data_IF_863819807644
#
_entry.id   IF_863819807644
#
_cell.length_a   1.000
_cell.length_b   1.000
_cell.length_c   1.000
_cell.angle_alpha   90.00
_cell.angle_beta   90.00
_cell.angle_gamma   90.00
#
_symmetry.space_group_name_H-M   'P 1'
#
loop_
_entity.id
_entity.type
_entity.pdbx_description
1 polymer ?
#
# COMPACT_ATOMS: atom_id res chain seq x y z
N UNK A 1 22.01 -9.47 -1.44
CA UNK A 1 22.90 -9.23 -0.82
C UNK A 1 24.13 -8.66 -1.73
N UNK A 2 24.52 -9.90 -2.66
CA UNK A 2 25.47 -8.97 -3.65
C UNK A 2 25.14 -8.10 -4.63
N UNK A 3 23.88 -8.16 -4.95
CA UNK A 3 23.40 -7.01 -5.88
C UNK A 3 23.43 -5.54 -5.24
N UNK A 4 23.16 -5.83 -3.84
CA UNK A 4 22.93 -4.36 -3.10
C UNK A 4 24.19 -4.49 -2.70
N UNK A 5 25.61 -4.65 -2.40
CA UNK A 5 26.70 -4.42 -1.92
C UNK A 5 27.41 -3.73 -3.55
N UNK A 6 26.88 -4.06 -4.28
CA UNK A 6 27.29 -3.91 -6.31
C UNK A 6 26.98 -2.65 -6.34
N UNK A 7 25.52 -2.36 -5.92
CA UNK A 7 24.89 -1.49 -6.60
C UNK A 7 25.84 -0.07 -5.18
N UNK A 8 26.03 -0.07 -4.24
CA UNK A 8 26.85 0.43 -3.20
C UNK A 8 27.77 0.93 -3.55
N UNK A 9 28.82 -0.42 -4.38
CA UNK A 9 30.16 0.50 -4.61
C UNK A 9 29.72 1.64 -5.87
N UNK A 10 29.06 1.21 -6.57
CA UNK A 10 28.40 1.79 -8.04
C UNK A 10 28.42 3.59 -8.02
N UNK A 11 27.36 3.70 -6.39
CA UNK A 11 27.06 4.81 -5.91
C UNK A 11 28.26 5.75 -5.05
N UNK A 12 28.93 4.89 -4.29
CA UNK A 12 30.34 5.76 -3.96
C UNK A 12 31.09 6.04 -4.89
N UNK A 13 31.16 5.58 -5.86
CA UNK A 13 32.27 6.41 -7.35
C UNK A 13 31.64 7.43 -7.72
N UNK A 14 29.98 7.28 -7.92
CA UNK A 14 29.37 8.07 -8.47
C UNK A 14 29.45 9.44 -7.59
N UNK A 15 29.36 9.63 -6.12
CA UNK A 15 29.18 10.31 -5.39
C UNK A 15 30.74 11.05 -5.34
N UNK A 16 31.72 10.58 -5.37
CA UNK A 16 33.16 10.27 -5.22
C UNK A 16 33.34 11.63 -6.71
N UNK A 17 32.92 11.01 -7.90
CA UNK A 17 33.16 11.57 -9.39
C UNK A 17 32.39 12.85 -9.00
N UNK A 18 31.24 13.34 -8.47
CA UNK A 18 30.62 14.13 -8.23
C UNK A 18 31.03 15.24 -7.34
N UNK A 19 31.62 14.61 -6.49
CA UNK A 19 32.66 15.42 -5.78
C UNK A 19 33.75 16.49 -6.31
N UNK A 20 34.74 15.68 -7.18
CA UNK A 20 35.83 15.90 -7.80
C UNK A 20 35.35 16.94 -8.59
N UNK A 21 34.52 16.41 -9.44
CA UNK A 21 33.67 17.93 -10.67
C UNK A 21 33.39 18.70 -10.53
N UNK A 22 32.51 18.31 -8.87
CA UNK A 22 32.08 20.20 -8.24
C UNK A 22 33.22 20.96 -8.29
N UNK A 23 34.59 20.44 -7.56
CA UNK A 23 35.13 21.35 -7.44
C UNK A 23 36.02 21.55 -8.52
N UNK A 24 36.55 20.94 -9.22
CA UNK A 24 37.05 21.73 -10.52
C UNK A 24 35.80 22.68 -11.04
N UNK A 25 34.58 22.32 -11.36
CA UNK A 25 33.72 23.57 -11.66
C UNK A 25 33.80 24.60 -10.99
N UNK A 26 33.69 24.63 -9.72
CA UNK A 26 34.15 25.70 -9.04
C UNK A 26 35.01 26.35 -8.75
N UNK A 27 36.55 25.69 -8.92
CA UNK A 27 37.87 26.39 -9.56
C UNK A 27 37.59 27.33 -10.78
N UNK A 28 37.34 26.08 -11.83
CA UNK A 28 37.23 26.85 -13.59
C UNK A 28 36.46 28.38 -12.95
N UNK A 29 35.58 28.23 -12.30
CA UNK A 29 34.06 29.41 -12.42
C UNK A 29 34.77 30.38 -11.32
N UNK A 30 35.69 30.29 -10.86
CA UNK A 30 36.47 31.08 -10.12
C UNK A 30 37.51 31.91 -10.60
N UNK A 31 38.18 31.13 -11.89
CA UNK A 31 39.20 31.48 -12.24
C UNK A 31 38.71 32.60 -13.45
N UNK A 32 37.41 32.23 -13.97
CA UNK A 32 36.67 33.01 -14.77
C UNK A 32 36.24 34.38 -14.65
N UNK A 33 35.44 34.50 -13.18
CA UNK A 33 35.51 35.60 -12.25
C UNK A 33 36.22 36.24 -12.23
N UNK A 34 37.28 36.23 -11.87
CA UNK A 34 38.59 36.95 -11.33
C UNK A 34 38.99 37.72 -12.40
N UNK A 35 39.29 36.96 -13.75
CA UNK A 35 39.44 37.40 -14.93
C UNK A 35 38.82 38.41 -15.50
N UNK A 36 37.41 38.32 -15.24
CA UNK A 36 36.24 39.01 -15.87
C UNK A 36 36.17 40.01 -15.08
N UNK A 37 36.54 40.36 -13.54
CA UNK A 37 37.17 41.62 -12.53
C UNK A 37 38.14 42.38 -13.20
N UNK A 38 39.17 41.61 -13.56
CA UNK A 38 40.12 42.08 -13.92
C UNK A 38 39.88 43.22 -15.55
N UNK A 39 39.67 42.50 -16.33
CA UNK A 39 39.46 43.15 -17.83
C UNK A 39 38.40 44.01 -17.35
N UNK A 40 37.46 44.14 -16.57
CA UNK A 40 36.31 44.80 -16.36
C UNK A 40 37.29 46.54 -15.51
N UNK A 41 37.96 45.92 -14.97
CA UNK A 41 39.04 47.23 -14.25
C UNK A 41 39.44 47.53 -15.64
N UNK A 42 40.60 46.91 -16.18
CA UNK A 42 41.46 47.11 -17.30
C UNK A 42 40.49 48.10 -18.62
N UNK A 43 39.43 47.77 -18.84
CA UNK A 43 38.30 48.25 -19.76
C UNK A 43 37.62 49.51 -19.17
N UNK A 44 37.97 50.11 -17.82
CA UNK A 44 37.13 51.24 -17.14
C UNK A 44 37.77 52.17 -17.55
N UNK A 45 37.66 53.40 -16.84
CA UNK A 45 37.69 54.99 -17.27
C UNK A 45 39.08 55.22 -16.21
N UNK A 46 40.54 56.05 -16.90
CA UNK A 46 41.50 56.71 -15.84
C UNK A 46 41.01 57.45 -15.10
N UNK A 47 40.38 58.77 -16.20
CA UNK A 47 39.79 59.81 -15.05
C UNK A 47 39.08 59.77 -14.11
N UNK A 48 39.64 60.95 -13.00
CA UNK A 48 38.90 61.16 -11.85
C UNK A 48 37.77 61.65 -12.08
N UNK A 49 36.69 61.41 -11.30
CA UNK A 49 36.44 60.75 -10.31
C UNK A 49 36.05 59.06 -10.90
N UNK A 50 36.47 58.57 -11.87
CA UNK A 50 36.01 57.66 -12.91
C UNK A 50 36.66 56.28 -12.27
N UNK A 51 37.85 56.44 -12.00
CA UNK A 51 38.99 55.33 -12.03
C UNK A 51 39.25 55.06 -10.73
N UNK A 52 38.17 55.84 -9.35
CA UNK A 52 38.27 55.40 -8.07
C UNK A 52 37.10 54.26 -7.96
N UNK A 53 35.41 55.09 -8.94
CA UNK A 53 34.42 54.31 -8.63
C UNK A 53 34.48 52.84 -9.18
N UNK A 54 35.98 52.51 -10.55
CA UNK A 54 36.21 51.15 -10.93
C UNK A 54 36.89 50.55 -9.91
N UNK A 55 37.90 50.83 -9.81
CA UNK A 55 38.57 49.93 -8.33
C UNK A 55 37.72 49.76 -7.41
N UNK A 56 36.40 50.35 -6.83
CA UNK A 56 35.47 50.23 -5.98
C UNK A 56 35.02 48.63 -6.31
N UNK A 57 34.15 48.89 -7.70
CA UNK A 57 33.36 47.81 -8.48
C UNK A 57 34.44 46.88 -8.50
N UNK A 58 35.63 47.05 -8.95
CA UNK A 58 36.36 45.67 -9.08
C UNK A 58 36.84 45.23 -7.78
N UNK A 59 36.76 46.36 -6.30
CA UNK A 59 37.07 45.43 -5.25
C UNK A 59 35.82 44.55 -4.82
N UNK A 60 34.50 45.02 -4.98
CA UNK A 60 33.44 44.36 -5.06
C UNK A 60 32.74 43.20 -5.71
N UNK A 61 33.74 43.19 -6.82
CA UNK A 61 33.76 41.63 -8.33
C UNK A 61 34.42 41.00 -7.40
N UNK A 62 35.63 41.06 -7.01
CA UNK A 62 36.49 40.26 -6.96
C UNK A 62 36.04 39.72 -5.31
N UNK A 63 35.88 40.22 -4.51
CA UNK A 63 35.34 40.14 -2.97
C UNK A 63 33.93 39.05 -3.45
N UNK A 64 33.25 38.96 -4.27
CA UNK A 64 31.72 38.60 -4.62
C UNK A 64 32.34 36.93 -5.54
N UNK A 65 33.38 36.80 -6.39
CA UNK A 65 33.91 35.65 -6.76
C UNK A 65 34.60 34.94 -5.81
N UNK A 66 35.06 35.62 -4.45
CA UNK A 66 35.61 34.67 -3.51
C UNK A 66 34.53 33.79 -2.68
N UNK A 67 33.32 35.22 -2.00
CA UNK A 67 32.54 34.63 -1.63
C UNK A 67 31.66 33.33 -1.96
N UNK A 68 31.14 33.60 -3.68
CA UNK A 68 30.68 32.72 -4.19
C UNK A 68 31.24 31.44 -4.63
N UNK A 69 32.61 31.17 -4.56
CA UNK A 69 33.45 30.14 -4.28
C UNK A 69 33.22 29.47 -3.22
N UNK A 70 33.36 29.83 -2.22
CA UNK A 70 33.61 29.54 -0.71
C UNK A 70 32.01 28.84 -0.41
N UNK A 71 30.83 29.50 -0.88
CA UNK A 71 29.62 28.98 -1.01
C UNK A 71 29.26 27.35 -2.18
N UNK A 72 30.43 27.97 -3.26
CA UNK A 72 30.42 26.81 -4.21
C UNK A 72 30.95 25.68 -3.65
N UNK A 73 31.90 25.48 -2.60
CA UNK A 73 32.78 24.34 -2.16
C UNK A 73 32.21 23.72 -1.14
N UNK A 74 31.62 24.78 -0.27
CA UNK A 74 30.77 24.42 0.72
C UNK A 74 29.60 23.59 0.19
N UNK A 75 28.80 23.98 -0.65
CA UNK A 75 27.72 22.54 -1.36
C UNK A 75 28.30 21.45 -1.85
N UNK A 76 29.43 21.52 -2.78
CA UNK A 76 29.89 19.73 -3.16
C UNK A 76 30.47 19.35 -1.94
N UNK A 77 30.75 19.78 -1.00
CA UNK A 77 31.01 19.08 0.73
C UNK A 77 29.65 18.27 1.21
N UNK A 78 28.69 19.49 1.43
CA UNK A 78 27.33 19.14 2.14
C UNK A 78 27.02 18.17 1.35
N UNK A 79 26.96 18.06 -0.22
CA UNK A 79 26.42 17.23 -1.29
C UNK A 79 26.75 15.83 -1.25
N UNK A 80 27.82 16.01 -1.28
CA UNK A 80 28.89 15.06 -1.20
C UNK A 80 28.59 13.89 0.09
N UNK A 81 28.56 14.70 1.67
CA UNK A 81 28.00 14.15 3.09
C UNK A 81 26.84 13.11 2.48
N UNK A 82 25.51 14.24 1.99
CA UNK A 82 24.55 13.66 1.97
C UNK A 82 23.90 12.46 1.13
N UNK A 83 25.23 12.60 0.05
CA UNK A 83 25.23 11.57 -0.86
C UNK A 83 25.64 10.52 -0.30
N UNK A 84 27.00 10.09 0.26
CA UNK A 84 27.62 9.45 1.04
C UNK A 84 26.91 9.10 2.12
N UNK A 85 25.86 9.04 3.18
CA UNK A 85 25.14 9.46 4.43
C UNK A 85 23.95 7.96 3.62
N UNK A 86 22.96 9.08 2.42
CA UNK A 86 21.94 7.75 2.46
C UNK A 86 22.52 6.67 2.00
N UNK A 87 23.83 6.57 0.53
CA UNK A 87 23.94 5.62 0.09
C UNK A 87 24.57 4.47 1.28
N UNK A 88 24.95 5.01 2.32
CA UNK A 88 25.30 3.88 3.45
C UNK A 88 23.71 3.63 3.95
N UNK A 89 22.75 4.05 3.99
CA UNK A 89 21.05 4.34 4.88
C UNK A 89 20.58 3.11 4.03
N UNK A 90 20.91 3.15 2.65
CA UNK A 90 19.75 2.41 1.50
C UNK A 90 20.63 1.31 1.21
N UNK A 91 21.85 0.58 1.60
CA UNK A 91 22.77 -0.32 1.66
C UNK A 91 22.70 -0.79 2.81
N UNK A 92 22.42 -0.32 3.74
CA UNK A 92 22.26 -1.23 5.02
C UNK A 92 20.86 -1.38 5.18
N UNK A 93 20.05 -1.14 4.67
CA UNK A 93 18.36 -1.62 4.41
C UNK A 93 18.76 -2.70 3.74
N UNK A 94 19.25 -2.65 2.55
CA UNK A 94 18.89 -3.55 1.16
C UNK A 94 19.25 -4.82 1.68
N UNK A 95 21.06 -4.93 2.41
CA UNK A 95 21.96 -6.07 3.43
C UNK A 95 20.84 -6.79 4.34
N UNK A 96 20.06 -5.73 5.30
CA UNK A 96 19.01 -6.21 6.98
C UNK A 96 18.07 -6.93 6.15
N UNK A 97 17.38 -6.93 5.18
CA UNK A 97 16.13 -7.19 4.27
C UNK A 97 16.78 -8.23 3.10
N UNK A 98 18.02 -8.83 2.38
CA UNK A 98 18.20 -9.78 2.02
C UNK A 98 18.68 -10.84 3.28
N UNK A 99 19.08 -10.30 4.31
CA UNK A 99 19.42 -11.19 5.50
C UNK A 99 17.84 -11.99 6.32
N UNK A 100 16.59 -10.97 5.92
CA UNK A 100 15.63 -11.11 6.39
C UNK A 100 15.14 -12.34 5.76
N UNK A 101 15.32 -12.08 4.31
CA UNK A 101 14.54 -13.33 3.20
C UNK A 101 15.26 -14.27 3.45
N UNK A 102 16.36 -14.65 3.43
CA UNK A 102 17.30 -15.67 3.41
C UNK A 102 16.82 -16.57 4.77
N UNK A 103 16.26 -15.83 5.82
CA UNK A 103 15.52 -16.42 7.62
C UNK A 103 14.56 -16.88 6.92
N UNK A 104 13.59 -15.88 5.89
CA UNK A 104 12.21 -16.10 5.94
C UNK A 104 12.01 -17.32 4.74
N UNK A 105 12.82 -17.48 3.97
CA UNK A 105 12.60 -18.39 3.02
C UNK A 105 12.17 -20.11 3.45
N UNK A 106 13.55 -20.43 4.78
CA UNK A 106 13.45 -21.78 4.25
C UNK A 106 12.31 -22.13 5.98
N UNK A 107 11.52 -21.25 6.47
CA UNK A 107 10.52 -20.42 7.23
C UNK A 107 9.01 -20.78 6.46
N UNK A 108 9.24 -20.17 5.53
CA UNK A 108 7.99 -20.25 4.32
C UNK A 108 7.74 -21.20 3.66
N UNK A 109 8.74 -22.18 3.41
CA UNK A 109 9.09 -23.34 2.56
C UNK A 109 8.33 -24.08 3.84
N UNK A 110 8.77 -24.18 4.93
CA UNK A 110 8.28 -25.15 6.07
C UNK A 110 7.05 -24.90 6.27
N UNK A 111 6.55 -23.32 6.74
CA UNK A 111 5.20 -23.19 6.33
C UNK A 111 4.45 -23.38 5.56
N UNK A 112 4.58 -23.06 4.03
CA UNK A 112 3.82 -23.84 3.26
C UNK A 112 4.09 -25.47 3.58
N UNK A 113 4.72 -25.93 3.58
CA UNK A 113 4.52 -27.68 3.97
C UNK A 113 3.55 -28.01 5.16
N UNK A 114 3.51 -27.46 6.18
CA UNK A 114 2.71 -27.44 6.94
C UNK A 114 1.04 -26.98 6.90
N UNK A 115 1.16 -25.88 5.93
CA UNK A 115 -0.15 -25.50 5.71
C UNK A 115 -0.79 -25.89 4.61
N UNK A 116 -0.12 -27.23 4.10
CA UNK A 116 -0.84 -28.34 3.08
C UNK A 116 -1.55 -29.00 4.21
N UNK A 117 -1.26 -28.90 5.45
CA UNK A 117 -2.19 -29.68 5.86
C UNK A 117 -3.42 -29.09 6.59
N UNK A 118 -4.87 -29.89 6.74
CA UNK A 118 -6.29 -29.32 7.03
C UNK A 118 -5.84 -28.92 8.06
N UNK A 119 -6.67 -27.67 8.62
CA UNK A 119 -6.40 -27.12 9.83
C UNK A 119 -5.41 -26.01 10.35
N UNK A 120 -3.89 -26.76 9.82
CA UNK A 120 -2.85 -26.03 10.21
C UNK A 120 -2.57 -24.96 9.23
N UNK A 121 -2.77 -25.29 8.06
CA UNK A 121 -2.72 -24.31 7.10
C UNK A 121 -3.96 -22.72 7.37
N UNK A 122 -5.12 -22.99 7.67
CA UNK A 122 -6.09 -22.26 8.47
C UNK A 122 -5.48 -21.01 9.11
N UNK A 123 -4.91 -22.04 10.03
CA UNK A 123 -4.25 -21.47 11.50
C UNK A 123 -2.82 -20.24 11.20
N UNK A 124 -1.78 -21.19 10.27
CA UNK A 124 -1.07 -20.35 9.55
C UNK A 124 -1.22 -18.76 8.76
N UNK A 125 -2.26 -18.69 7.98
CA UNK A 125 -3.01 -17.89 7.12
C UNK A 125 -3.55 -17.09 8.15
N UNK A 126 -3.89 -17.31 9.25
CA UNK A 126 -4.87 -16.61 10.51
C UNK A 126 -3.76 -15.58 10.48
N UNK A 127 -2.38 -16.52 11.03
CA UNK A 127 -1.32 -15.41 11.20
C UNK A 127 -0.98 -14.60 10.80
N UNK A 128 -0.78 -15.04 9.22
CA UNK A 128 -0.12 -14.25 8.61
C UNK A 128 -1.10 -12.95 8.08
N UNK A 129 -2.04 -13.43 8.04
CA UNK A 129 -2.58 -12.40 7.54
C UNK A 129 -3.25 -11.12 9.08
N UNK A 130 -3.02 -11.60 10.24
CA UNK A 130 -2.88 -10.48 11.74
C UNK A 130 -1.61 -10.18 11.33
N UNK A 131 -0.53 -10.77 11.04
CA UNK A 131 1.05 -9.93 10.95
C UNK A 131 0.79 -8.72 9.50
N UNK A 132 0.48 -9.13 8.90
CA UNK A 132 0.43 -8.35 7.52
C UNK A 132 -0.56 -6.81 7.89
N UNK A 133 -1.78 -7.03 8.54
CA UNK A 133 -2.94 -6.26 9.12
C UNK A 133 -1.92 -5.43 10.22
N UNK A 134 -0.74 -5.90 10.71
CA UNK A 134 -0.24 -4.73 11.67
C UNK A 134 0.64 -4.10 11.21
N UNK A 135 1.67 -5.25 10.48
CA UNK A 135 2.45 -4.44 9.34
C UNK A 135 2.21 -2.91 9.01
N UNK A 136 1.10 -3.09 8.04
CA UNK A 136 -0.16 -2.46 7.20
C UNK A 136 0.10 -1.59 8.20
N UNK A 137 -0.79 -1.09 9.32
CA UNK A 137 -1.48 -0.37 9.82
C UNK A 137 0.08 0.11 10.57
N UNK A 138 1.11 0.19 11.15
CA UNK A 138 2.27 0.80 11.26
C UNK A 138 2.58 1.49 9.58
N UNK A 139 3.28 0.75 8.61
CA UNK A 139 3.84 1.67 7.72
C UNK A 139 2.49 2.59 7.27
N UNK A 140 1.44 2.89 7.28
CA UNK A 140 -0.08 3.94 7.25
C UNK A 140 -0.19 4.59 8.14
N UNK A 141 0.64 4.16 9.60
CA UNK A 141 0.23 5.51 10.31
C UNK A 141 0.26 6.70 10.12
N UNK A 142 1.76 7.30 9.37
CA UNK A 142 1.58 8.78 8.84
C UNK A 142 -0.09 9.39 7.95
N UNK A 143 -0.23 8.30 7.46
CA UNK A 143 -0.97 8.38 6.46
C UNK A 143 -2.17 8.07 7.14
N UNK A 144 -3.03 7.41 8.18
CA UNK A 144 -4.00 7.67 9.33
C UNK A 144 -3.93 9.28 9.84
N UNK A 145 -2.97 9.65 10.48
CA UNK A 145 -2.57 10.91 10.95
C UNK A 145 -2.94 11.89 10.01
N UNK A 146 -2.92 11.75 8.46
CA UNK A 146 -3.15 12.84 7.52
C UNK A 146 -4.96 12.90 7.25
N UNK A 147 -5.26 11.38 7.33
CA UNK A 147 -6.68 11.35 7.05
C UNK A 147 -7.77 11.37 8.68
N UNK A 148 -7.15 12.03 9.83
CA UNK A 148 -7.85 12.39 10.99
C UNK A 148 -7.94 13.85 10.27
N UNK A 149 -7.00 14.35 10.18
CA UNK A 149 -7.01 15.99 9.54
C UNK A 149 -7.83 16.11 8.32
N UNK A 150 -8.48 15.49 7.82
CA UNK A 150 -9.03 15.72 6.37
C UNK A 150 -8.55 15.37 5.18
N UNK A 151 -6.92 15.29 4.96
CA UNK A 151 -6.23 15.31 3.73
C UNK A 151 -6.38 13.66 3.47
N UNK A 152 -7.31 13.22 2.19
CA UNK A 152 -7.56 11.59 2.04
C UNK A 152 -7.50 11.93 0.31
N UNK A 153 -6.01 11.70 0.00
CA UNK A 153 -5.33 11.38 -1.43
C UNK A 153 -6.19 9.68 -1.51
N UNK A 154 -6.32 9.81 -2.71
CA UNK A 154 -7.10 8.80 -3.29
C UNK A 154 -5.94 7.35 -3.46
N UNK A 155 -6.86 6.06 -2.79
CA UNK A 155 -6.95 4.88 -2.92
C UNK A 155 -7.57 3.84 -3.43
N UNK A 156 -7.08 3.04 -3.53
CA UNK A 156 -7.84 1.62 -3.97
C UNK A 156 -7.74 0.48 -3.11
N UNK A 157 -9.04 -0.27 -3.26
CA UNK A 157 -9.44 -1.64 -3.00
C UNK A 157 -9.92 -2.31 -4.32
N UNK A 158 -9.78 -3.80 -4.10
CA UNK A 158 -10.02 -4.89 -5.08
C UNK A 158 -11.04 -6.00 -4.40
N UNK A 159 -11.97 -6.18 -5.34
CA UNK A 159 -13.13 -7.22 -4.77
C UNK A 159 -13.33 -8.25 -6.26
N UNK A 160 -13.54 -9.46 -5.62
CA UNK A 160 -13.56 -9.98 -6.45
C UNK A 160 -14.71 -11.44 -6.04
N UNK A 161 -15.89 -11.37 -7.23
CA UNK A 161 -16.92 -12.01 -6.95
C UNK A 161 -17.13 -13.44 -6.87
N UNK A 162 -17.51 -14.37 -6.20
CA UNK A 162 -17.72 -16.06 -6.67
C UNK A 162 -19.48 -16.50 -6.34
N UNK A 163 -19.89 -16.63 -6.97
CA UNK A 163 -21.34 -17.35 -7.08
C UNK A 163 -21.12 -18.87 -7.29
N UNK A 164 -21.64 -19.49 -5.78
CA UNK A 164 -21.81 -20.74 -5.75
C UNK A 164 -22.80 -21.46 -6.50
N UNK A 165 -22.67 -22.57 -6.99
CA UNK A 165 -24.26 -23.32 -7.35
C UNK A 165 -24.65 -24.15 -6.36
N UNK A 166 -25.41 -24.43 -6.32
CA UNK A 166 -26.51 -25.68 -5.63
C UNK A 166 -26.66 -27.11 -6.23
N UNK A 167 -26.94 -28.07 -5.14
CA UNK A 167 -26.52 -29.41 -5.96
C UNK A 167 -27.30 -29.89 -6.92
N UNK A 168 -28.05 -29.05 -7.74
CA UNK A 168 -28.68 -29.02 -8.58
C UNK A 168 -28.20 -28.49 -10.25
N UNK A 169 -26.51 -27.82 -10.03
CA UNK A 169 -26.21 -27.28 -10.76
C UNK A 169 -26.42 -25.66 -10.98
N UNK A 170 -27.55 -24.94 -10.25
CA UNK A 170 -28.24 -23.91 -10.22
C UNK A 170 -27.00 -22.89 -10.05
N UNK A 171 -27.20 -21.87 -10.17
CA UNK A 171 -26.68 -20.61 -9.31
C UNK A 171 -27.26 -20.17 -8.29
N UNK A 172 -26.53 -20.14 -7.24
CA UNK A 172 -27.96 -19.68 -6.12
C UNK A 172 -27.46 -17.58 -6.23
N UNK A 173 -27.06 -17.17 -7.40
CA UNK A 173 -27.25 -15.53 -7.51
C UNK A 173 -27.02 -16.04 -8.97
N UNK A 174 -27.22 -14.09 -9.74
CA UNK A 174 -26.85 -13.76 -10.72
C UNK A 174 -26.39 -12.61 -10.45
N UNK A 175 -25.61 -11.87 -11.31
CA UNK A 175 -24.92 -10.75 -11.57
C UNK A 175 -26.05 -9.49 -11.57
N UNK A 176 -27.27 -9.71 -11.87
CA UNK A 176 -27.99 -8.25 -11.96
C UNK A 176 -28.56 -8.07 -10.38
N UNK A 177 -28.93 -9.48 -10.04
CA UNK A 177 -29.38 -9.28 -7.91
C UNK A 177 -28.23 -8.83 -7.36
N UNK A 178 -26.42 -9.35 -8.19
CA UNK A 178 -25.50 -8.42 -7.10
C UNK A 178 -24.82 -7.39 -7.52
N UNK A 179 -25.34 -6.87 -8.51
CA UNK A 179 -24.52 -6.05 -8.96
C UNK A 179 -24.89 -4.29 -8.29
N UNK A 180 -26.40 -4.27 -8.02
CA UNK A 180 -27.35 -3.22 -6.86
C UNK A 180 -26.00 -2.50 -6.15
N UNK A 181 -25.77 -3.99 -5.31
CA UNK A 181 -25.20 -3.89 -3.95
C UNK A 181 -23.59 -3.91 -4.17
N UNK A 182 -22.54 -4.22 -5.18
CA UNK A 182 -21.70 -3.90 -5.12
C UNK A 182 -21.24 -2.23 -5.93
N UNK A 183 -22.26 -2.22 -6.49
CA UNK A 183 -22.16 -0.40 -7.21
C UNK A 183 -22.47 0.75 -5.45
N UNK A 184 -23.04 0.14 -4.95
CA UNK A 184 -23.64 0.75 -3.60
C UNK A 184 -22.25 0.40 -2.64
N UNK A 185 -21.37 -0.20 -2.54
CA UNK A 185 -20.08 -0.22 -1.90
C UNK A 185 -19.14 0.33 -2.77
N UNK A 186 -19.01 0.47 -4.08
CA UNK A 186 -18.16 1.17 -4.83
C UNK A 186 -18.77 2.39 -4.74
N UNK A 187 -19.64 2.87 -4.60
CA UNK A 187 -20.14 4.79 -4.40
C UNK A 187 -20.01 4.53 -2.69
N UNK A 188 -20.48 3.72 -1.69
CA UNK A 188 -20.32 4.24 -0.66
C UNK A 188 -18.87 4.31 0.02
N UNK A 189 -17.65 3.50 -0.53
CA UNK A 189 -16.27 3.92 -0.02
C UNK A 189 -15.58 4.80 -0.63
N UNK A 190 -16.15 5.29 -2.02
CA UNK A 190 -15.28 6.56 -2.88
C UNK A 190 -15.94 7.71 -2.30
N UNK A 191 -17.13 7.70 -1.43
CA UNK A 191 -17.58 8.82 -0.61
C UNK A 191 -17.37 9.08 0.22
N UNK A 192 -16.97 8.26 0.70
CA UNK A 192 -17.06 8.61 2.33
C UNK A 192 -15.67 8.21 2.88
N UNK A 193 -15.02 7.36 2.11
CA UNK A 193 -13.59 7.18 2.53
C UNK A 193 -12.52 7.56 1.44
N UNK A 194 -12.82 7.98 0.46
CA UNK A 194 -11.95 8.23 -1.31
C UNK A 194 -11.17 7.15 -1.13
N UNK A 195 -11.85 5.69 -1.29
CA UNK A 195 -11.44 4.37 -1.78
C UNK A 195 -11.74 4.26 -3.37
N UNK A 196 -10.91 3.97 -4.08
CA UNK A 196 -11.90 3.70 -5.34
C UNK A 196 -11.87 1.97 -5.69
N UNK A 197 -13.12 1.35 -5.32
CA UNK A 197 -13.44 0.03 -5.57
C UNK A 197 -13.43 -0.30 -7.03
N UNK A 198 -12.17 -1.75 -6.80
CA UNK A 198 -12.41 -2.06 -8.26
C UNK A 198 -12.97 -3.32 -8.17
N UNK A 199 -14.19 -3.97 -8.90
CA UNK A 199 -14.87 -4.82 -9.17
C UNK A 199 -14.13 -5.63 -10.23
N UNK A 200 -13.07 -6.85 -10.04
CA UNK A 200 -12.32 -7.45 -11.07
C UNK A 200 -13.03 -8.80 -11.75
N UNK A 201 -14.34 -9.27 -10.69
CA UNK A 201 -14.97 -9.73 -11.96
C UNK A 201 -16.18 -10.32 -11.20
N UNK A 202 -17.27 -11.08 -11.71
CA UNK A 202 -18.46 -11.91 -10.97
C UNK A 202 -18.20 -12.58 -11.88
N UNK A 203 -18.02 -14.06 -10.89
CA UNK A 203 -17.72 -15.36 -11.50
C UNK A 203 -18.75 -16.31 -10.85
N UNK A 204 -18.76 -17.02 -11.73
CA UNK A 204 -19.74 -18.34 -11.40
C UNK A 204 -19.52 -19.77 -11.24
N UNK A 205 -18.85 -20.38 -10.18
CA UNK A 205 -18.54 -21.61 -10.42
C UNK A 205 -19.07 -23.04 -11.68
N UNK A 206 -17.98 -23.76 -11.74
CA UNK A 206 -18.25 -24.59 -13.03
C UNK A 206 -19.12 -25.83 -12.36
N UNK A 207 -18.90 -26.54 -11.14
CA UNK A 207 -19.37 -27.57 -10.72
C UNK A 207 -20.18 -26.63 -9.53
N UNK A 208 -20.94 -27.52 -8.88
CA UNK A 208 -22.10 -27.78 -7.97
C UNK A 208 -21.02 -27.41 -6.49
N UNK A 209 -21.70 -27.04 -5.86
CA UNK A 209 -20.42 -26.60 -4.41
C UNK A 209 -20.98 -27.67 -3.28
N UNK A 210 -20.36 -28.20 -2.15
CA UNK A 210 -20.79 -28.93 -1.36
C UNK A 210 -21.56 -28.12 -0.28
N UNK A 211 -22.48 -28.64 0.24
CA UNK A 211 -23.80 -28.21 0.94
C UNK A 211 -23.06 -27.34 2.52
N UNK A 212 -22.25 -27.95 2.73
CA UNK A 212 -21.59 -26.82 3.70
C UNK A 212 -20.36 -25.56 3.36
N UNK A 213 -20.23 -25.59 2.14
CA UNK A 213 -19.75 -24.22 1.91
C UNK A 213 -20.94 -23.15 0.87
N UNK A 214 -22.58 -23.99 1.04
CA UNK A 214 -23.55 -23.64 0.53
C UNK A 214 -24.57 -23.00 1.83
N UNK A 215 -24.12 -23.28 3.28
CA UNK A 215 -25.12 -23.28 4.22
C UNK A 215 -23.93 -22.96 5.17
N UNK A 216 -23.81 -21.59 5.42
CA UNK A 216 -22.70 -21.26 6.59
C UNK A 216 -22.72 -20.53 7.52
N UNK A 217 -22.74 -20.76 8.35
CA UNK A 217 -23.12 -20.28 10.11
C UNK A 217 -22.02 -18.82 9.72
N UNK A 218 -22.57 -17.84 10.90
CA UNK A 218 -22.53 -16.82 11.80
C UNK A 218 -21.79 -16.75 12.89
N UNK A 219 -20.38 -15.78 12.99
CA UNK A 219 -20.33 -15.34 14.55
C UNK A 219 -19.17 -16.84 14.79
N UNK A 220 -19.06 -17.56 16.04
CA UNK A 220 -18.42 -18.25 16.59
C UNK A 220 -18.19 -19.62 15.28
N UNK A 221 -19.77 -19.99 15.25
CA UNK A 221 -19.93 -20.82 14.25
C UNK A 221 -18.89 -21.09 13.09
N UNK A 222 -18.99 -19.75 12.42
CA UNK A 222 -18.02 -19.37 11.20
C UNK A 222 -16.61 -19.38 11.45
N UNK A 223 -16.28 -19.25 12.32
CA UNK A 223 -14.83 -18.98 13.05
C UNK A 223 -14.36 -21.21 12.65
N UNK A 224 -15.27 -21.60 13.16
CA UNK A 224 -14.91 -23.13 13.42
C UNK A 224 -15.01 -23.19 12.06
N UNK A 225 -15.70 -23.09 11.01
CA UNK A 225 -15.94 -23.70 9.80
C UNK A 225 -15.16 -22.97 9.42
N UNK A 226 -14.35 -21.56 9.52
CA UNK A 226 -13.63 -21.54 8.81
C UNK A 226 -12.06 -22.01 8.45
N UNK A 227 -11.81 -22.55 9.95
CA UNK A 227 -10.64 -23.36 10.32
C UNK A 227 -11.17 -25.07 9.59
N UNK A 228 -11.81 -25.36 8.84
CA UNK A 228 -12.68 -26.77 8.91
C UNK A 228 -12.69 -26.66 7.39
N UNK A 229 -13.78 -27.60 6.92
CA UNK A 229 -13.64 -27.50 5.23
C UNK A 229 -14.27 -26.72 4.68
N UNK A 230 -15.45 -25.79 5.00
CA UNK A 230 -15.97 -24.51 4.11
C UNK A 230 -14.62 -23.64 3.73
N UNK A 231 -13.86 -23.22 4.77
CA UNK A 231 -12.79 -22.46 4.75
C UNK A 231 -11.94 -22.90 3.51
N UNK A 232 -11.46 -23.95 3.49
CA UNK A 232 -10.52 -24.50 2.86
C UNK A 232 -11.18 -24.90 1.48
N UNK A 233 -12.14 -25.09 1.36
CA UNK A 233 -13.13 -24.90 -0.18
C UNK A 233 -13.20 -23.84 -0.45
N UNK A 234 -13.51 -22.64 0.52
CA UNK A 234 -13.38 -21.09 -0.13
C UNK A 234 -11.99 -20.72 -0.56
N UNK A 235 -11.37 -21.12 -0.14
CA UNK A 235 -9.52 -20.80 0.02
C UNK A 235 -9.45 -21.44 -1.74
N UNK A 236 -9.37 -22.26 -1.69
CA UNK A 236 -9.15 -23.12 -3.09
C UNK A 236 -10.37 -22.54 -4.24
N UNK A 237 -11.25 -22.45 -3.80
CA UNK A 237 -12.48 -21.42 -4.91
C UNK A 237 -11.92 -20.24 -5.63
N UNK A 238 -11.79 -19.63 -4.13
CA UNK A 238 -10.94 -18.03 -4.82
C UNK A 238 -9.53 -18.29 -5.50
N UNK A 239 -8.77 -18.91 -5.47
CA UNK A 239 -7.42 -19.31 -5.91
C UNK A 239 -7.69 -19.73 -7.63
N UNK A 240 -8.83 -20.54 -7.92
CA UNK A 240 -9.08 -20.92 -8.79
C UNK A 240 -9.48 -19.92 -10.04
N UNK A 241 -10.89 -19.10 -9.28
CA UNK A 241 -11.39 -18.13 -9.75
C UNK A 241 -11.15 -16.78 -9.99
N UNK A 242 -10.26 -16.30 -9.27
CA UNK A 242 -10.06 -14.75 -8.82
C UNK A 242 -8.75 -14.65 -9.60
N UNK A 243 -8.80 -13.24 -10.11
CA UNK A 243 -7.58 -13.30 -11.20
C UNK A 243 -6.18 -12.65 -10.04
N UNK A 244 -6.30 -12.18 -8.84
CA UNK A 244 -5.53 -12.29 -7.83
C UNK A 244 -4.89 -13.39 -7.11
N UNK A 245 -5.81 -14.67 -7.87
CA UNK A 245 -5.97 -16.12 -7.03
C UNK A 245 -4.64 -16.02 -5.53
N UNK A 246 -3.60 -17.21 -5.85
CA UNK A 246 -2.86 -17.11 -4.55
C UNK A 246 -2.09 -15.49 -3.79
N UNK A 247 -1.66 -14.81 -4.77
CA UNK A 247 -0.91 -13.70 -4.75
C UNK A 247 -1.32 -13.01 -4.32
N UNK A 248 -2.96 -12.11 -4.06
CA UNK A 248 -3.44 -11.26 -2.99
C UNK A 248 -2.91 -12.06 -1.52
N UNK A 249 -1.98 -13.04 -1.19
CA UNK A 249 -2.01 -13.53 -0.05
C UNK A 249 -0.62 -13.41 0.33
N UNK A 250 -0.23 -13.36 -0.95
CA UNK A 250 1.83 -13.25 -0.92
C UNK A 250 2.25 -11.94 -0.67
N UNK A 251 2.46 -11.61 0.29
CA UNK A 251 2.98 -10.61 0.69
C UNK A 251 1.59 -8.97 0.32
N UNK A 252 2.77 -7.41 0.98
CA UNK A 252 1.31 -6.29 1.22
C UNK A 252 1.09 -5.51 -0.16
N UNK A 253 1.33 -5.79 -1.29
CA UNK A 253 1.63 -5.23 -2.73
C UNK A 253 0.04 -5.50 -3.23
N UNK A 254 -1.09 -6.49 -3.17
CA UNK A 254 -2.12 -6.30 -3.56
C UNK A 254 -3.25 -7.30 -3.28
N UNK A 255 -3.94 -6.92 -2.08
CA UNK A 255 -4.32 -7.47 -1.07
C UNK A 255 -6.02 -7.38 -2.13
N UNK A 256 -7.08 -8.29 -2.27
CA UNK A 256 -8.05 -8.58 -2.85
C UNK A 256 -9.38 -8.78 -1.48
N UNK A 257 -10.50 -8.49 -1.80
CA UNK A 257 -11.18 -9.32 -0.86
C UNK A 257 -12.24 -10.47 -1.99
N UNK A 258 -12.20 -11.26 -1.37
CA UNK A 258 -13.47 -12.53 -2.04
C UNK A 258 -14.92 -12.55 -1.78
N UNK A 259 -15.98 -12.06 -2.20
CA UNK A 259 -17.08 -12.28 -1.70
C UNK A 259 -17.95 -13.51 -2.71
N UNK A 260 -17.95 -14.12 -1.56
CA UNK A 260 -18.86 -15.68 -1.53
C UNK A 260 -20.49 -15.58 -1.76
N UNK A 261 -20.93 -15.39 -3.27
CA UNK A 261 -22.82 -15.65 -3.06
C UNK A 261 -22.97 -17.00 -2.39
N UNK A 262 -23.31 -17.40 -1.07
CA UNK A 262 -23.83 -18.61 -1.17
C UNK A 262 -25.36 -18.61 -0.58
N UNK A 263 -25.63 -19.86 -0.56
CA UNK A 263 -27.10 -20.31 -0.47
C UNK A 263 -28.08 -19.74 0.41
N UNK A 264 -27.39 -19.91 1.92
CA UNK A 264 -28.65 -19.54 2.84
C UNK A 264 -27.39 -19.27 4.20
N UNK A 265 -27.34 -17.75 5.10
CA UNK A 265 -26.51 -17.57 6.33
C UNK A 265 -27.86 -18.19 7.40
N UNK A 266 -27.96 -19.20 8.23
CA UNK A 266 -28.69 -19.42 8.76
C UNK A 266 -28.55 -18.82 10.17
N UNK A 267 -29.71 -17.57 10.54
CA UNK A 267 -29.77 -16.70 11.71
C UNK A 267 -30.63 -15.59 11.33
N UNK A 268 -30.47 -14.73 11.57
CA UNK A 268 -31.05 -13.44 11.24
C UNK A 268 -30.16 -12.39 10.14
N UNK A 269 -29.02 -13.24 9.75
CA UNK A 269 -27.66 -11.84 9.00
C UNK A 269 -27.96 -12.75 7.83
N UNK A 270 -27.75 -11.85 6.67
CA UNK A 270 -27.93 -12.07 4.96
C UNK A 270 -26.63 -11.76 4.74
N UNK A 271 -25.46 -11.67 5.70
CA UNK A 271 -24.08 -11.77 5.52
C UNK A 271 -23.00 -11.98 6.70
N UNK A 272 -21.89 -12.36 6.38
CA UNK A 272 -20.86 -12.96 7.13
C UNK A 272 -19.37 -12.41 7.02
N UNK A 273 -19.03 -12.15 7.59
CA UNK A 273 -16.84 -11.67 7.92
C UNK A 273 -16.79 -12.14 8.98
N UNK A 274 -15.45 -12.82 9.31
CA UNK A 274 -15.09 -13.13 9.54
C UNK A 274 -13.68 -11.46 10.27
N UNK A 275 -13.77 -10.51 9.93
CA UNK A 275 -12.78 -9.71 10.49
C UNK A 275 -11.58 -9.75 9.08
N UNK A 276 -10.85 -8.95 9.31
CA UNK A 276 -10.08 -8.86 8.59
C UNK A 276 -8.42 -10.55 8.43
N UNK A 277 -8.84 -11.20 9.05
CA UNK A 277 -8.53 -12.35 9.53
C UNK A 277 -8.58 -13.30 8.61
N UNK A 278 -9.28 -13.36 7.51
CA UNK A 278 -9.40 -13.94 6.26
C UNK A 278 -9.80 -13.14 5.00
N UNK A 279 -9.40 -13.88 4.16
CA UNK A 279 -9.80 -12.40 2.58
C UNK A 279 -11.05 -12.92 1.43
N UNK A 280 -12.00 -13.44 2.44
CA UNK A 280 -13.45 -13.83 1.85
C UNK A 280 -14.55 -13.58 3.04
N UNK A 281 -15.84 -12.82 2.63
CA UNK A 281 -16.29 -13.24 3.26
C UNK A 281 -17.48 -13.50 2.42
N UNK A 282 -18.54 -13.73 3.27
CA UNK A 282 -19.85 -14.62 2.44
C UNK A 282 -21.31 -13.74 2.63
N UNK A 283 -22.20 -13.77 1.62
CA UNK A 283 -23.86 -13.35 1.76
C UNK A 283 -24.55 -14.30 0.61
N UNK A 284 -25.80 -13.96 1.22
CA UNK A 284 -26.79 -14.98 0.55
C UNK A 284 -27.50 -14.22 -0.65
N UNK A 285 -26.95 -15.37 -1.39
CA UNK A 285 -26.94 -14.68 -2.98
C UNK A 285 -28.70 -14.11 -3.25
N UNK A 286 -29.27 -14.37 -2.74
CA UNK A 286 -30.75 -14.32 -2.85
C UNK A 286 -31.46 -12.52 -2.21
N UNK A 287 -30.51 -12.79 -1.43
CA UNK A 287 -30.70 -11.15 -0.42
C UNK A 287 -29.39 -10.60 -0.23
N UNK A 288 -28.39 -10.10 -1.41
CA UNK A 288 -27.26 -9.48 -0.70
C UNK A 288 -26.72 -8.21 -0.07
N UNK A 289 -27.84 -8.02 0.43
CA UNK A 289 -27.76 -6.14 0.97
C UNK A 289 -26.54 -6.12 2.24
N UNK A 290 -26.27 -7.19 2.39
CA UNK A 290 -25.43 -7.30 3.49
C UNK A 290 -23.68 -6.58 2.55
N UNK A 291 -23.43 -7.06 1.71
CA UNK A 291 -22.49 -6.59 1.01
C UNK A 291 -21.35 -5.53 0.86
N UNK A 292 -22.05 -4.30 1.30
CA UNK A 292 -21.77 -2.95 2.09
C UNK A 292 -20.99 -3.35 3.34
N UNK A 293 -21.82 -3.76 4.30
CA UNK A 293 -21.66 -4.21 5.51
C UNK A 293 -20.34 -5.07 5.67
N UNK A 294 -20.57 -6.13 5.10
CA UNK A 294 -19.19 -7.51 5.47
C UNK A 294 -18.29 -6.62 4.90
N UNK A 295 -17.89 -6.00 3.67
CA UNK A 295 -16.78 -5.05 3.25
C UNK A 295 -16.28 -4.44 4.54
N UNK A 296 -16.99 -3.62 4.83
CA UNK A 296 -16.98 -2.84 6.46
C UNK A 296 -16.61 -3.61 6.87
N UNK A 297 -16.54 -4.87 7.49
CA UNK A 297 -15.69 -5.82 8.37
C UNK A 297 -14.75 -6.33 8.43
N UNK A 298 -14.42 -6.50 6.40
CA UNK A 298 -13.29 -6.79 6.40
C UNK A 298 -11.70 -5.68 5.93
N UNK A 299 -12.34 -4.30 6.30
CA UNK A 299 -11.21 -3.61 6.37
C UNK A 299 -11.43 -3.11 7.65
N UNK A 300 -11.60 -3.80 9.01
CA UNK A 300 -11.50 -3.58 10.06
C UNK A 300 -12.70 -2.62 10.85
N UNK A 301 -14.13 -2.67 10.13
CA UNK A 301 -14.63 -2.12 11.26
C UNK A 301 -15.41 -3.05 11.83
N UNK A 302 -15.63 -2.75 13.20
CA UNK A 302 -17.37 -3.15 13.99
C UNK A 302 -18.23 -2.83 14.40
N UNK A 303 -18.88 -3.68 15.10
CA UNK A 303 -20.54 -3.16 14.65
C UNK A 303 -20.59 -2.06 15.87
N UNK A 304 -21.24 -1.00 15.50
CA UNK A 304 -21.35 0.70 16.41
C UNK A 304 -22.66 0.87 15.55
N UNK A 305 -22.75 2.60 16.24
CA UNK A 305 -23.38 3.53 15.94
C UNK A 305 -25.09 3.43 15.38
N UNK A 306 -24.93 4.12 14.62
CA UNK A 306 -26.76 4.26 14.45
C UNK A 306 -26.74 3.26 12.94
N UNK A 307 -28.57 3.39 12.91
CA UNK A 307 -28.97 2.72 11.56
C UNK A 307 -28.68 3.19 10.62
N UNK A 308 -27.72 4.76 10.13
CA UNK A 308 -27.26 5.30 9.07
C UNK A 308 -25.97 4.55 8.67
N UNK A 309 -24.64 4.08 9.80
CA UNK A 309 -23.93 3.83 9.95
C UNK A 309 -23.23 2.61 9.15
N UNK A 310 -22.85 2.43 7.92
CA UNK A 310 -22.02 1.09 7.75
C UNK A 310 -21.95 0.23 8.04
N UNK A 311 -21.21 0.33 9.22
CA UNK A 311 -20.99 -0.98 10.25
C UNK A 311 -21.94 -1.25 11.52
N UNK A 312 -23.62 -0.94 11.34
CA UNK A 312 -24.52 -1.09 11.89
C UNK A 312 -24.70 -2.92 12.10
N UNK A 313 -25.39 -2.99 13.49
CA UNK A 313 -25.56 -4.06 13.16
C UNK A 313 -26.67 -5.04 12.34
N UNK A 314 -27.58 -4.27 12.07
CA UNK A 314 -28.16 -4.43 10.88
C UNK A 314 -27.53 -3.87 9.39
N UNK A 315 -27.55 -4.51 8.08
CA UNK A 315 -27.27 -3.97 6.91
C UNK A 315 -27.94 -3.07 7.12
N UNK A 316 -27.49 -2.48 5.69
CA UNK A 316 -28.07 -1.14 4.87
C UNK A 316 -27.51 0.38 5.02
N UNK A 317 -27.03 0.88 6.12
CA UNK A 317 -25.96 1.64 6.86
C UNK A 317 -25.19 1.66 4.74
N UNK A 318 -24.50 2.68 5.64
CA UNK A 318 -23.56 3.99 4.28
C UNK A 318 -22.74 5.18 4.84
N UNK A 319 -22.69 5.08 5.42
CA UNK A 319 -22.07 6.27 5.80
C UNK A 319 -21.12 5.86 7.19
N UNK A 320 -19.50 6.47 7.17
CA UNK A 320 -18.42 6.34 8.00
C UNK A 320 -18.49 7.47 8.83
N UNK A 321 -17.89 7.13 9.91
CA UNK A 321 -17.25 8.24 10.78
C UNK A 321 -15.89 8.53 10.56
N UNK A 322 -15.17 9.56 10.83
CA UNK A 322 -13.69 10.03 10.80
C UNK A 322 -12.98 8.83 10.86
N UNK A 323 -13.00 8.61 12.51
CA UNK A 323 -11.99 7.25 12.99
C UNK A 323 -12.00 5.82 11.87
N UNK A 324 -13.60 5.40 11.57
CA UNK A 324 -13.60 4.16 10.48
C UNK A 324 -13.12 4.98 8.87
N UNK A 325 -13.69 5.85 9.00
CA UNK A 325 -12.60 6.37 8.06
C UNK A 325 -11.14 5.96 7.90
N UNK A 326 -10.47 6.43 9.04
CA UNK A 326 -9.06 6.29 9.48
C UNK A 326 -8.69 4.72 9.47
N UNK A 327 -9.60 3.88 9.93
CA UNK A 327 -9.72 2.45 10.02
C UNK A 327 -9.35 1.68 8.78
N UNK A 328 -10.54 1.78 7.91
CA UNK A 328 -10.92 1.44 6.81
C UNK A 328 -9.47 1.53 5.57
N UNK A 329 -8.95 3.39 5.49
CA UNK A 329 -7.82 3.53 4.74
C UNK A 329 -6.90 2.81 5.46
N UNK A 330 -6.16 2.31 6.10
CA UNK A 330 -4.90 1.85 7.06
C UNK A 330 -5.56 0.16 7.04
N UNK A 331 -6.98 0.01 6.10
CA UNK A 331 -6.76 -1.89 6.32
C UNK A 331 -5.32 -1.90 5.29
N UNK A 332 -5.09 -3.55 5.40
CA UNK A 332 -3.82 -4.05 4.58
C UNK A 332 -4.66 -4.50 2.78
N UNK A 333 -6.44 -4.48 2.72
CA UNK A 333 -7.51 -4.32 1.99
C UNK A 333 -6.97 -2.99 1.06
N UNK A 334 -6.40 -2.15 1.62
CA UNK A 334 -6.48 -0.74 0.56
C UNK A 334 -5.02 -0.19 0.78
N UNK A 335 -4.87 0.08 -0.44
CA UNK A 335 -3.21 0.44 -1.00
C UNK A 335 -3.01 1.81 -1.99
N UNK A 336 -1.97 2.00 -2.22
CA UNK A 336 -2.01 3.18 -3.34
C UNK A 336 -2.12 2.70 -4.37
N UNK A 337 -2.34 3.35 -5.76
CA UNK A 337 -2.27 3.21 -6.65
C UNK A 337 -1.53 3.05 -7.45
#
# INVERSE_FOLDING_TARGET
>A
MRICVETAIEQFEECSEWEDQGYETCDEWVDQGYESCDDWDDRCCDWWPCSWGCKLITWVCVGWVWVSNLVCVAWVWVSNLVCVAWTLITTTVCVLWAVIEVILLPIAWIVEVISSIPIIGRLIDMVINLINTIIKRLIDLPTAILDLIGIRPLKRMQLCVIILRDEDGNPVSDEATLRPFLDETVDTFRREANIHVHIAGIHTVENASPTYALDVGCNADAFLEDLWLPGSYFLWTAMLNCPLGATSRIGPVRPQIVVFAVREIPGTTAGCALGPLNDYLTVEGNNPVCIPHEVGHKVGLWHCCDATNLANPNCGGIRLQGWQVAIARNSKYVSWF
#
